data_IF_268512989140
#
_entry.id   IF_268512989140
#
_cell.length_a   1.000
_cell.length_b   1.000
_cell.length_c   1.000
_cell.angle_alpha   90.00
_cell.angle_beta   90.00
_cell.angle_gamma   90.00
#
_symmetry.space_group_name_H-M   'P 1'
#
loop_
_entity.id
_entity.type
_entity.pdbx_description
1 polymer ?
#
# COMPACT_ATOMS: atom_id res chain seq x y z
N UNK A 1 -32.70 -16.97 11.54
CA UNK A 1 -32.83 -16.95 10.16
C UNK A 1 -32.97 -17.59 9.58
N UNK A 2 -33.78 -17.12 7.95
CA UNK A 2 -34.21 -17.81 7.04
C UNK A 2 -33.41 -18.83 6.49
N UNK A 3 -33.48 -20.52 6.53
CA UNK A 3 -32.43 -21.80 6.03
C UNK A 3 -31.94 -21.02 4.35
N UNK A 4 -32.97 -20.93 3.54
CA UNK A 4 -33.28 -19.75 2.29
C UNK A 4 -31.99 -18.60 2.40
N UNK A 5 -32.19 -17.84 2.96
CA UNK A 5 -31.36 -16.17 3.80
C UNK A 5 -29.78 -17.18 3.53
N UNK A 6 -29.79 -17.64 4.85
CA UNK A 6 -28.20 -18.79 4.52
C UNK A 6 -27.58 -19.16 3.49
N UNK A 7 -28.19 -20.21 2.79
CA UNK A 7 -27.87 -20.47 1.60
C UNK A 7 -27.20 -19.72 0.52
N UNK A 8 -28.19 -18.72 0.52
CA UNK A 8 -27.81 -17.32 -0.51
C UNK A 8 -26.76 -16.59 -0.05
N UNK A 9 -26.31 -16.60 1.18
CA UNK A 9 -25.26 -15.96 1.57
C UNK A 9 -23.75 -16.73 1.46
N UNK A 10 -24.03 -18.24 1.15
CA UNK A 10 -22.93 -19.14 1.23
C UNK A 10 -23.04 -18.98 -0.43
N UNK A 11 -23.48 -19.30 -1.58
CA UNK A 11 -23.28 -18.97 -2.65
C UNK A 11 -22.75 -17.98 -3.08
N UNK A 12 -22.98 -16.79 -2.66
CA UNK A 12 -22.28 -14.96 -2.84
C UNK A 12 -21.25 -15.06 -2.45
N UNK A 13 -20.62 -15.81 -1.31
CA UNK A 13 -19.39 -15.82 -0.38
C UNK A 13 -18.56 -16.85 -1.96
N UNK A 14 -19.25 -17.93 -2.00
CA UNK A 14 -18.30 -18.82 -3.16
C UNK A 14 -18.17 -18.20 -4.10
N UNK A 15 -18.91 -17.32 -4.73
CA UNK A 15 -19.10 -16.54 -6.11
C UNK A 15 -17.99 -15.51 -6.01
N UNK A 16 -17.87 -14.69 -4.68
CA UNK A 16 -16.75 -13.53 -4.25
C UNK A 16 -15.43 -14.45 -4.28
N UNK A 17 -15.21 -15.21 -3.53
CA UNK A 17 -14.32 -16.23 -3.69
C UNK A 17 -13.58 -16.58 -4.90
N UNK A 18 -14.50 -16.82 -5.73
CA UNK A 18 -13.83 -17.60 -7.06
C UNK A 18 -13.61 -16.10 -8.34
N UNK A 19 -14.24 -15.01 -7.95
CA UNK A 19 -14.12 -13.60 -8.64
C UNK A 19 -12.99 -13.11 -8.43
N UNK A 20 -12.44 -13.37 -6.86
CA UNK A 20 -11.24 -12.88 -6.11
C UNK A 20 -10.08 -13.74 -6.94
N UNK A 21 -9.90 -14.96 -6.92
CA UNK A 21 -8.94 -16.07 -6.94
C UNK A 21 -8.80 -15.51 -8.69
N UNK A 22 -10.00 -15.32 -9.63
CA UNK A 22 -9.80 -15.06 -10.83
C UNK A 22 -8.98 -13.73 -11.22
N UNK A 23 -9.16 -12.99 -10.42
CA UNK A 23 -8.65 -11.78 -10.76
C UNK A 23 -7.12 -11.72 -10.28
N UNK A 24 -6.93 -12.17 -8.78
CA UNK A 24 -5.43 -12.75 -8.60
C UNK A 24 -4.61 -13.25 -9.78
N UNK A 25 -5.21 -14.21 -10.49
CA UNK A 25 -4.72 -15.10 -11.55
C UNK A 25 -4.26 -13.86 -12.71
N UNK A 26 -5.50 -13.34 -13.30
CA UNK A 26 -5.36 -12.40 -13.98
C UNK A 26 -4.15 -11.54 -14.14
N UNK A 27 -3.89 -10.62 -12.78
CA UNK A 27 -3.14 -10.24 -12.72
C UNK A 27 -1.65 -10.52 -12.33
N UNK A 28 -1.52 -11.99 -12.17
CA UNK A 28 -0.27 -12.47 -12.38
C UNK A 28 0.14 -12.73 -13.72
N UNK A 29 -0.63 -12.97 -14.80
CA UNK A 29 -0.57 -13.65 -15.86
C UNK A 29 -0.43 -12.03 -17.03
N UNK A 30 -1.21 -11.14 -16.56
CA UNK A 30 -1.21 -10.09 -16.74
C UNK A 30 0.19 -9.01 -17.21
N UNK A 31 0.59 -8.26 -18.76
CA UNK A 31 1.77 -7.67 -18.03
C UNK A 31 1.57 -6.30 -17.06
N UNK A 32 2.85 -6.00 -16.55
CA UNK A 32 2.18 -4.91 -15.26
C UNK A 32 1.71 -3.76 -16.14
N UNK A 33 0.75 -3.06 -15.28
CA UNK A 33 0.13 -1.87 -16.20
C UNK A 33 0.97 -0.56 -16.12
N UNK A 34 1.88 -0.34 -16.64
CA UNK A 34 3.10 1.18 -16.89
C UNK A 34 2.33 2.16 -16.38
N UNK A 35 0.62 2.29 -17.02
CA UNK A 35 -0.16 3.45 -16.25
C UNK A 35 -0.46 3.75 -14.94
N UNK A 36 -0.50 2.19 -14.39
CA UNK A 36 -1.38 2.35 -12.97
C UNK A 36 -0.54 1.20 -12.19
N UNK A 37 1.13 1.10 -12.09
CA UNK A 37 2.09 0.45 -11.68
C UNK A 37 1.80 0.06 -9.65
N UNK A 38 1.37 0.72 -9.11
CA UNK A 38 0.80 0.74 -8.09
C UNK A 38 -0.23 -0.46 -8.04
N UNK A 39 -1.31 -0.09 -8.36
CA UNK A 39 -2.75 -0.77 -8.06
C UNK A 39 -2.41 -1.76 -9.05
N UNK A 40 -1.80 -2.46 -10.11
CA UNK A 40 -1.79 -3.54 -10.25
C UNK A 40 -0.92 -4.56 -9.54
N UNK A 41 -0.09 -3.89 -8.75
CA UNK A 41 0.56 -4.45 -7.64
C UNK A 41 -0.26 -4.69 -6.39
N UNK A 42 -0.78 -4.04 -6.05
CA UNK A 42 -1.69 -3.81 -4.90
C UNK A 42 -2.58 -5.47 -5.41
N UNK A 43 -3.29 -5.18 -6.72
CA UNK A 43 -3.91 -6.83 -6.99
C UNK A 43 -3.16 -7.52 -6.72
N UNK A 44 -2.20 -7.75 -7.07
CA UNK A 44 -1.09 -8.90 -7.75
C UNK A 44 -1.06 -9.52 -6.34
N UNK A 45 -0.62 -8.78 -5.26
CA UNK A 45 -0.89 -9.25 -3.54
C UNK A 45 -1.32 -9.21 -2.79
N UNK A 46 -3.19 -9.19 -3.71
CA UNK A 46 -4.45 -9.27 -2.36
C UNK A 46 -4.41 -8.43 -1.65
N UNK A 47 -3.83 -7.13 -1.95
CA UNK A 47 -4.26 -5.94 -1.34
C UNK A 47 -5.39 -5.42 -1.71
N UNK A 48 -6.49 -5.23 -0.94
CA UNK A 48 -7.62 -4.98 -0.52
C UNK A 48 -8.11 -3.14 -0.52
N UNK A 49 -8.76 -2.44 -0.71
CA UNK A 49 -9.64 -1.51 -0.29
C UNK A 49 -9.11 -0.87 0.96
N UNK A 50 -9.37 -1.44 2.12
CA UNK A 50 -9.15 -1.11 3.62
C UNK A 50 -7.42 -1.20 3.92
N UNK A 51 -7.15 -2.08 3.44
CA UNK A 51 -5.41 -2.15 3.57
C UNK A 51 -4.41 -1.14 2.47
N UNK A 52 -4.97 -0.65 1.62
CA UNK A 52 -5.05 0.26 0.78
C UNK A 52 -5.26 1.74 1.42
N UNK A 53 -6.38 1.97 2.29
CA UNK A 53 -6.64 2.94 2.82
C UNK A 53 -5.65 3.24 4.04
N UNK A 54 -5.17 2.17 4.51
CA UNK A 54 -4.82 2.34 6.03
C UNK A 54 -2.71 2.80 4.95
N UNK A 55 -2.43 2.02 3.89
CA UNK A 55 -1.24 2.63 3.80
C UNK A 55 -1.21 4.00 2.84
N UNK A 56 -1.93 4.34 2.66
CA UNK A 56 -2.18 6.02 1.62
C UNK A 56 -2.32 6.70 2.97
N UNK A 57 -3.05 6.36 3.95
CA UNK A 57 -2.97 7.08 5.61
C UNK A 57 -1.45 7.36 6.26
N UNK A 58 -1.00 5.86 6.35
CA UNK A 58 0.41 6.47 6.70
C UNK A 58 1.41 7.00 5.71
N UNK A 59 1.60 6.53 4.30
CA UNK A 59 1.94 7.85 3.73
C UNK A 59 2.12 9.25 3.24
N UNK A 60 0.40 9.63 3.97
CA UNK A 60 -0.26 10.73 3.97
C UNK A 60 0.60 11.50 5.93
N UNK A 61 0.55 10.55 6.19
CA UNK A 61 0.91 11.46 8.09
C UNK A 61 2.74 11.10 7.56
N UNK A 62 3.49 10.17 7.14
CA UNK A 62 4.92 10.15 6.72
C UNK A 62 5.22 11.63 5.83
N UNK A 63 4.30 11.77 4.46
CA UNK A 63 4.73 13.06 4.07
C UNK A 63 4.67 13.78 4.66
N UNK A 64 3.61 14.41 5.66
CA UNK A 64 3.21 15.62 6.41
C UNK A 64 4.46 15.93 7.29
N UNK A 65 4.56 14.39 7.69
CA UNK A 65 5.91 14.86 8.70
C UNK A 65 7.20 15.19 8.03
N UNK A 66 7.82 14.52 6.68
CA UNK A 66 8.78 14.78 6.20
C UNK A 66 8.53 16.32 5.69
N UNK A 67 7.62 16.94 5.66
CA UNK A 67 7.19 18.46 5.34
C UNK A 67 7.40 19.56 6.79
N UNK A 68 7.30 18.72 7.52
CA UNK A 68 7.72 19.48 8.85
C UNK A 68 6.41 20.02 9.23
N UNK A 69 4.87 19.77 8.32
CA UNK A 69 3.81 20.37 8.82
C UNK A 69 3.39 20.40 9.92
N UNK A 70 3.09 21.08 10.75
CA UNK A 70 2.23 21.15 11.97
C UNK A 70 0.90 20.53 11.56
N UNK A 71 0.24 19.96 11.08
CA UNK A 71 -0.80 18.89 11.32
C UNK A 71 -1.06 18.74 12.79
N UNK A 72 -2.41 19.26 13.73
CA UNK A 72 -2.81 18.56 14.53
C UNK A 72 -3.39 17.44 14.33
N UNK A 73 -2.94 16.18 13.63
CA UNK A 73 -3.39 14.80 13.77
C UNK A 73 -3.63 14.45 14.92
N UNK A 74 -4.84 14.05 14.66
CA UNK A 74 -5.68 12.87 15.62
C UNK A 74 -4.78 11.96 15.60
N UNK A 75 -4.21 11.60 16.92
CA UNK A 75 -3.86 10.21 17.07
C UNK A 75 -4.50 8.98 16.81
N UNK A 76 -4.57 8.61 16.09
CA UNK A 76 -5.20 7.02 16.11
C UNK A 76 -4.74 5.90 16.19
N UNK A 77 -5.44 5.39 17.24
CA UNK A 77 -4.71 3.96 18.05
C UNK A 77 -4.76 2.72 17.43
N UNK A 78 -5.10 2.63 15.83
CA UNK A 78 -5.11 1.29 15.14
C UNK A 78 -3.40 1.50 14.29
N UNK A 79 -3.01 2.85 14.23
CA UNK A 79 -1.66 2.40 14.31
C UNK A 79 -0.41 2.41 15.06
N UNK A 80 1.24 2.25 15.09
CA UNK A 80 1.49 2.57 15.30
C UNK A 80 2.14 3.74 16.12
N UNK A 81 2.40 4.22 17.47
CA UNK A 81 2.30 5.34 17.95
C UNK A 81 4.09 6.35 17.19
N UNK A 82 4.65 5.60 16.25
CA UNK A 82 5.99 5.93 15.65
C UNK A 82 5.54 6.56 14.82
N UNK A 83 4.38 6.43 13.77
CA UNK A 83 3.58 6.85 12.82
C UNK A 83 3.64 8.64 13.08
N UNK A 84 2.61 9.04 14.45
CA UNK A 84 3.03 10.34 14.63
C UNK A 84 3.94 11.25 15.55
N UNK A 85 5.28 10.67 15.47
CA UNK A 85 6.52 10.99 15.87
C UNK A 85 6.64 12.34 15.20
N UNK A 86 7.30 13.47 16.03
CA UNK A 86 8.06 14.55 14.93
C UNK A 86 9.06 14.68 14.11
N UNK A 87 9.58 13.80 14.51
CA UNK A 87 10.97 13.70 14.27
C UNK A 87 11.14 13.05 12.21
N UNK A 88 11.83 13.40 11.26
CA UNK A 88 11.53 12.59 10.16
C UNK A 88 12.11 11.42 9.84
N UNK A 89 11.08 11.21 9.25
CA UNK A 89 10.59 9.51 8.76
C UNK A 89 12.27 9.17 8.78
N UNK A 90 12.27 7.77 9.04
CA UNK A 90 13.55 6.79 8.63
C UNK A 90 13.05 5.82 7.78
N UNK A 91 14.24 5.10 6.74
CA UNK A 91 13.65 4.08 5.87
C UNK A 91 13.05 2.72 7.01
N UNK A 92 13.57 2.52 7.88
CA UNK A 92 13.86 1.40 8.90
C UNK A 92 12.08 1.20 9.59
N UNK A 93 11.84 3.00 10.22
CA UNK A 93 10.75 3.00 10.59
C UNK A 93 9.76 3.13 9.90
N UNK A 94 9.81 3.45 8.34
CA UNK A 94 8.61 3.45 7.50
C UNK A 94 8.40 2.24 6.94
N UNK A 95 9.16 1.24 7.00
CA UNK A 95 8.84 -0.60 6.66
C UNK A 95 8.61 -1.08 7.81
N UNK A 96 8.74 -0.84 9.15
CA UNK A 96 8.41 -1.20 10.27
C UNK A 96 6.91 -1.06 10.63
N UNK A 97 5.87 0.35 10.08
CA UNK A 97 4.95 0.60 10.34
C UNK A 97 4.15 -0.07 9.72
N UNK A 98 4.17 0.23 7.93
CA UNK A 98 3.46 -0.40 6.82
C UNK A 98 3.62 -2.30 6.92
N UNK A 99 4.72 -2.67 7.93
CA UNK A 99 4.66 -4.16 7.86
C UNK A 99 3.95 -4.85 8.69
N UNK A 100 4.06 -3.84 10.30
CA UNK A 100 3.30 -3.77 11.01
C UNK A 100 1.77 -3.52 10.63
N UNK A 101 1.00 -2.65 10.49
CA UNK A 101 -0.34 -2.19 9.49
C UNK A 101 -0.68 -3.08 8.97
N UNK A 102 -0.14 -3.99 8.06
CA UNK A 102 -0.63 -4.44 6.79
C UNK A 102 0.08 -6.17 7.02
N UNK A 103 0.57 -6.66 7.86
CA UNK A 103 1.05 -7.69 8.17
C UNK A 103 1.62 -8.48 6.59
N UNK A 104 2.64 -7.18 6.54
CA UNK A 104 3.37 -7.82 5.12
C UNK A 104 4.76 -8.06 5.92
N UNK A 105 5.20 -9.29 5.46
CA UNK A 105 6.46 -9.92 6.47
C UNK A 105 7.99 -9.35 5.98
N UNK A 106 7.84 -9.19 4.14
CA UNK A 106 9.18 -8.62 3.81
C UNK A 106 9.16 -7.49 2.90
N UNK A 107 10.15 -6.83 3.38
CA UNK A 107 10.46 -5.60 3.36
C UNK A 107 10.84 -5.30 1.82
N UNK A 108 11.29 -6.05 1.06
CA UNK A 108 11.31 -5.68 -0.32
C UNK A 108 10.04 -6.00 -1.34
N UNK A 109 8.60 -6.58 -0.53
CA UNK A 109 7.47 -6.18 -1.14
C UNK A 109 6.81 -4.94 -0.85
N UNK A 110 7.21 -4.46 0.15
CA UNK A 110 6.91 -3.08 0.77
C UNK A 110 7.81 -2.10 -0.21
N UNK A 111 9.21 -1.95 -0.07
CA UNK A 111 9.91 -0.98 -0.51
C UNK A 111 9.13 -1.22 -2.50
N UNK A 112 9.12 -2.61 -3.04
CA UNK A 112 7.77 -2.57 -4.59
C UNK A 112 6.69 -2.07 -4.61
N UNK A 113 6.45 -1.66 -3.42
CA UNK A 113 5.28 -1.02 -3.69
C UNK A 113 4.94 0.28 -3.46
N UNK A 114 5.91 0.77 -2.69
CA UNK A 114 6.51 2.50 -2.32
C UNK A 114 7.24 2.57 -3.69
N UNK A 115 7.96 2.18 -4.58
CA UNK A 115 8.48 2.48 -6.31
C UNK A 115 7.62 2.12 -6.93
N UNK A 116 6.29 1.30 -6.62
CA UNK A 116 5.24 1.77 -7.47
C UNK A 116 4.45 2.65 -7.42
N UNK A 117 4.11 3.05 -6.07
CA UNK A 117 3.50 4.64 -6.24
C UNK A 117 4.18 5.64 -6.46
N UNK A 118 5.80 5.86 -6.58
CA UNK A 118 6.61 6.68 -7.08
C UNK A 118 6.26 6.88 -8.43
N UNK A 119 6.52 5.60 -9.56
CA UNK A 119 5.93 5.62 -10.80
C UNK A 119 4.76 6.12 -11.17
N UNK A 120 3.62 5.81 -10.42
CA UNK A 120 2.04 6.17 -10.43
C UNK A 120 2.18 7.37 -10.23
N UNK A 121 3.56 8.16 -9.56
CA UNK A 121 3.17 9.94 -9.38
C UNK A 121 2.94 10.22 -8.04
N UNK A 122 2.52 9.24 -7.13
CA UNK A 122 2.13 9.73 -5.61
C UNK A 122 3.49 9.59 -4.96
N UNK A 123 3.11 10.23 -3.77
CA UNK A 123 4.08 10.49 -2.82
C UNK A 123 5.86 10.76 -2.94
N UNK A 124 5.90 11.79 -4.40
CA UNK A 124 7.51 11.35 -4.72
C UNK A 124 8.35 11.82 -3.92
N UNK A 125 7.98 13.23 -3.17
CA UNK A 125 9.00 13.54 -2.09
C UNK A 125 9.28 12.61 -1.14
N UNK A 126 8.41 11.76 -0.33
CA UNK A 126 8.97 11.12 0.69
C UNK A 126 9.63 10.01 0.09
N UNK A 127 8.73 8.98 -0.74
CA UNK A 127 9.97 8.30 -1.88
C UNK A 127 10.71 8.00 -2.03
N UNK A 128 11.31 9.50 -2.87
CA UNK A 128 12.98 9.75 -3.52
C UNK A 128 13.74 10.07 -2.08
N UNK A 129 13.30 10.55 -1.05
CA UNK A 129 13.99 10.38 0.36
C UNK A 129 14.31 9.33 1.14
N UNK A 130 13.27 8.28 1.04
CA UNK A 130 13.31 6.93 1.51
C UNK A 130 14.13 6.50 0.54
N UNK A 131 14.35 6.05 -0.74
CA UNK A 131 14.79 5.61 -1.64
C UNK A 131 15.97 6.22 -2.95
N UNK A 132 16.60 7.05 -2.31
CA UNK A 132 17.25 7.97 -3.38
C UNK A 132 17.89 6.61 -4.78
N UNK A 133 18.23 6.04 -4.43
CA UNK A 133 19.15 4.93 -5.70
C UNK A 133 18.28 4.35 -6.18
N UNK A 134 17.55 4.16 -6.06
CA UNK A 134 16.07 3.00 -7.23
C UNK A 134 14.99 3.94 -7.37
N UNK A 135 14.99 5.39 -6.39
CA UNK A 135 14.31 6.60 -7.80
C UNK A 135 15.37 7.18 -8.70
N UNK A 136 16.57 6.78 -8.56
CA UNK A 136 17.25 7.70 -9.61
C UNK A 136 17.72 6.34 -10.62
N UNK A 137 17.79 4.89 -10.35
CA UNK A 137 17.04 4.28 -11.37
C UNK A 137 16.31 4.16 -12.40
N UNK A 138 15.21 4.62 -11.71
CA UNK A 138 13.65 4.30 -12.44
C UNK A 138 14.01 5.64 -13.71
N UNK A 139 13.79 6.95 -13.10
CA UNK A 139 14.30 8.20 -13.67
C UNK A 139 15.08 7.96 -15.00
N UNK A 140 16.15 7.21 -15.01
CA UNK A 140 17.03 7.00 -15.99
C UNK A 140 16.41 5.91 -16.50
N UNK A 141 15.36 5.47 -16.82
CA UNK A 141 14.85 4.46 -17.41
C UNK A 141 13.54 4.82 -18.47
N UNK A 142 13.42 6.46 -17.89
CA UNK A 142 11.93 6.75 -18.71
C UNK A 142 12.90 8.26 -19.83
N UNK A 143 13.87 7.77 -19.99
CA UNK A 143 14.61 9.23 -20.67
C UNK A 143 14.87 7.92 -21.89
#
# INVERSE_FOLDING_TARGET
>A
MNDEQQNKIEELEGKIYSLEKSLMRLSILMEPNSKYPYWHKLLSLGIFEEDKKKLEYIMFHLSSRLNQEQDSLRIDTEYPSELFEKDLPTLNQTIAIISSTLNIKYEEIIQEILLCMYQQGMFKKLISFLFPEEVKKLDVVEL
#
